data_IF_639242152205
#
_entry.id   IF_639242152205
#
_cell.length_a   1.000
_cell.length_b   1.000
_cell.length_c   1.000
_cell.angle_alpha   90.00
_cell.angle_beta   90.00
_cell.angle_gamma   90.00
#
_symmetry.space_group_name_H-M   'P 1'
#
loop_
_entity.id
_entity.type
_entity.pdbx_description
1 polymer ?
#
# COMPACT_ATOMS: atom_id res chain seq x y z
N UNK A 1 -17.45 -8.82 31.26
CA UNK A 1 -17.49 -8.35 29.91
C UNK A 1 -16.11 -9.27 28.59
N UNK A 2 -16.70 -10.29 27.86
CA UNK A 2 -15.93 -10.95 27.21
C UNK A 2 -14.74 -9.93 26.34
N UNK A 3 -13.80 -10.51 27.13
CA UNK A 3 -12.73 -9.96 26.50
C UNK A 3 -12.56 -10.06 24.81
N UNK A 4 -13.18 -10.82 23.50
CA UNK A 4 -13.41 -10.51 22.85
C UNK A 4 -14.35 -9.35 22.31
N UNK A 5 -15.75 -9.34 22.76
CA UNK A 5 -16.21 -8.21 22.33
C UNK A 5 -15.59 -6.37 22.48
N UNK A 6 -14.86 -6.48 23.98
CA UNK A 6 -14.15 -5.44 24.29
C UNK A 6 -13.04 -4.85 22.70
N UNK A 7 -12.23 -6.38 22.29
CA UNK A 7 -11.29 -5.95 21.48
C UNK A 7 -11.78 -5.33 20.20
N UNK A 8 -13.26 -6.17 20.13
CA UNK A 8 -13.79 -5.49 18.38
C UNK A 8 -14.50 -4.52 18.27
N UNK A 9 -14.70 -3.81 19.71
CA UNK A 9 -15.27 -2.21 19.83
C UNK A 9 -13.93 -1.49 19.70
N UNK A 10 -12.93 -1.71 20.34
CA UNK A 10 -11.81 -0.84 20.51
C UNK A 10 -11.23 -1.04 19.01
N UNK A 11 -10.80 -2.02 18.07
CA UNK A 11 -10.85 -2.20 16.97
C UNK A 11 -11.64 -0.97 15.93
N UNK A 12 -12.80 -1.30 15.62
CA UNK A 12 -13.64 -0.97 15.12
C UNK A 12 -13.57 0.50 15.48
N UNK A 13 -13.55 1.20 16.75
CA UNK A 13 -13.10 3.02 16.64
C UNK A 13 -12.15 3.07 16.09
N UNK A 14 -10.64 2.74 16.27
CA UNK A 14 -9.86 2.66 15.75
C UNK A 14 -10.05 2.78 14.17
N UNK A 15 -10.30 1.76 13.52
CA UNK A 15 -10.46 1.35 12.78
C UNK A 15 -11.08 2.63 11.44
N UNK A 16 -12.35 3.08 12.47
CA UNK A 16 -13.49 4.38 11.61
C UNK A 16 -12.55 5.23 11.52
N UNK A 17 -11.50 6.12 12.86
CA UNK A 17 -11.04 6.94 13.01
C UNK A 17 -10.07 7.07 11.85
N UNK A 18 -8.85 6.04 11.17
CA UNK A 18 -8.17 5.46 10.42
C UNK A 18 -8.74 6.00 9.21
N UNK A 19 -10.15 5.47 8.62
CA UNK A 19 -10.81 5.45 7.83
C UNK A 19 -11.30 6.69 7.65
N UNK A 20 -11.28 7.48 8.29
CA UNK A 20 -11.99 9.20 8.13
C UNK A 20 -10.54 9.92 8.03
N UNK A 21 -9.43 9.70 8.27
CA UNK A 21 -8.27 10.25 8.19
C UNK A 21 -7.45 9.61 6.59
N UNK A 22 -7.76 8.74 6.40
CA UNK A 22 -7.54 8.28 4.86
C UNK A 22 -8.50 9.32 3.68
N UNK A 23 -9.58 8.70 4.17
CA UNK A 23 -11.04 9.44 3.32
C UNK A 23 -10.97 11.10 2.77
N UNK A 24 -10.12 11.61 4.62
CA UNK A 24 -9.84 12.86 4.08
C UNK A 24 -8.73 13.66 3.47
N UNK A 25 -7.67 12.61 3.45
CA UNK A 25 -6.27 13.01 2.71
C UNK A 25 -6.62 12.70 1.09
N UNK A 26 -7.40 11.67 0.97
CA UNK A 26 -7.79 11.60 -0.59
C UNK A 26 -8.75 12.77 -0.87
N UNK A 27 -9.72 13.77 -0.02
CA UNK A 27 -10.87 13.96 -0.47
C UNK A 27 -9.85 15.59 -0.63
N UNK A 28 -8.54 15.92 0.13
CA UNK A 28 -7.58 16.77 -0.14
C UNK A 28 -6.64 16.78 -1.61
N UNK A 29 -6.50 15.57 -1.77
CA UNK A 29 -5.23 15.15 -2.98
C UNK A 29 -6.36 15.53 -4.29
N UNK A 30 -7.90 15.00 -3.96
CA UNK A 30 -8.76 15.55 -5.38
C UNK A 30 -9.03 16.59 -5.38
N UNK A 31 -8.80 17.80 -4.14
CA UNK A 31 -9.47 18.92 -4.45
C UNK A 31 -8.26 19.88 -4.99
N UNK A 32 -6.67 18.96 -4.44
CA UNK A 32 -5.28 20.13 -4.60
C UNK A 32 -5.13 19.26 -5.83
N UNK A 33 -5.50 18.63 -6.76
CA UNK A 33 -4.86 17.54 -7.89
C UNK A 33 -4.36 18.61 -8.83
N UNK A 34 -2.62 18.44 -8.85
CA UNK A 34 -2.21 19.08 -10.41
C UNK A 34 -2.40 17.87 -11.23
N UNK A 35 -2.79 18.93 -12.31
CA UNK A 35 -2.76 17.88 -13.61
C UNK A 35 -1.26 17.88 -14.57
N UNK A 36 -1.32 17.03 -15.30
CA UNK A 36 0.03 16.85 -16.12
C UNK A 36 0.24 18.32 -16.54
N UNK A 37 -0.49 18.72 -17.20
CA UNK A 37 -0.25 20.29 -17.46
C UNK A 37 0.16 21.30 -17.02
N UNK A 38 -0.28 21.19 -15.78
CA UNK A 38 -0.13 22.49 -14.84
C UNK A 38 1.50 22.02 -13.93
N UNK A 39 2.06 21.42 -13.72
CA UNK A 39 3.06 20.39 -13.04
C UNK A 39 4.11 20.86 -14.47
N UNK A 40 3.69 20.85 -15.70
CA UNK A 40 4.62 21.19 -16.76
C UNK A 40 4.98 22.87 -16.62
N UNK A 41 3.89 23.56 -16.79
CA UNK A 41 3.87 24.73 -16.81
C UNK A 41 4.81 25.62 -15.61
N UNK A 42 4.83 24.79 -14.73
CA UNK A 42 5.60 25.02 -12.99
C UNK A 42 6.86 24.70 -12.71
N UNK A 43 7.10 23.24 -13.27
CA UNK A 43 8.52 22.37 -13.35
C UNK A 43 8.33 21.84 -14.56
N UNK A 44 10.05 21.30 -15.16
CA UNK A 44 10.32 20.48 -15.90
C UNK A 44 10.68 19.00 -15.52
N UNK A 45 10.52 18.94 -14.42
CA UNK A 45 11.10 17.66 -13.43
C UNK A 45 9.37 16.82 -13.36
N UNK A 46 8.67 15.84 -14.78
CA UNK A 46 7.90 15.52 -15.12
C UNK A 46 7.43 14.49 -13.99
N UNK A 47 8.41 13.84 -13.41
CA UNK A 47 8.38 12.89 -12.29
C UNK A 47 7.71 12.80 -11.27
N UNK A 48 7.28 14.04 -10.43
CA UNK A 48 6.86 14.53 -9.76
C UNK A 48 5.27 13.54 -9.65
N UNK A 49 4.38 14.07 -11.14
CA UNK A 49 2.89 13.42 -11.00
C UNK A 49 3.13 11.89 -10.97
N UNK A 50 4.28 11.29 -11.21
CA UNK A 50 3.92 9.80 -10.68
C UNK A 50 4.43 9.39 -9.36
N UNK A 51 4.83 10.40 -8.89
CA UNK A 51 4.92 10.24 -6.81
C UNK A 51 3.59 10.95 -6.37
N UNK A 52 2.72 11.79 -7.06
CA UNK A 52 1.38 12.09 -6.29
C UNK A 52 0.41 11.12 -6.76
N UNK A 53 0.23 10.24 -8.24
CA UNK A 53 -0.43 9.25 -8.07
C UNK A 53 0.36 7.94 -7.51
N UNK A 54 1.27 7.70 -7.06
CA UNK A 54 1.55 6.96 -5.99
C UNK A 54 1.01 7.51 -4.41
N UNK A 55 0.86 8.50 -4.74
CA UNK A 55 0.97 8.77 -2.82
C UNK A 55 -1.05 9.05 -2.62
N UNK A 56 -1.54 9.04 -3.84
CA UNK A 56 -3.49 8.78 -3.73
C UNK A 56 -3.43 7.61 -4.21
N UNK A 57 -2.50 6.93 -5.02
CA UNK A 57 -2.72 4.91 -4.58
C UNK A 57 -2.41 4.34 -3.15
N UNK A 58 -1.62 4.79 -2.15
CA UNK A 58 -1.28 4.54 -0.95
C UNK A 58 -2.64 5.04 -0.56
N UNK A 59 -3.27 5.94 -0.04
CA UNK A 59 -4.09 6.55 0.63
C UNK A 59 -5.83 5.31 0.18
N UNK A 60 -5.71 5.45 -1.25
CA UNK A 60 -6.82 4.61 -1.38
C UNK A 60 -7.21 3.04 -1.05
N UNK A 61 -5.88 2.38 -1.11
CA UNK A 61 -5.37 0.75 -1.08
C UNK A 61 -5.49 1.03 0.90
N UNK A 62 -5.23 1.73 1.66
CA UNK A 62 -5.19 1.86 2.75
C UNK A 62 -6.85 1.83 3.31
N UNK A 63 -7.46 2.82 2.58
CA UNK A 63 -8.47 3.22 3.04
C UNK A 63 -9.55 1.84 2.32
N UNK A 64 -9.40 0.94 1.62
CA UNK A 64 -10.18 -0.28 1.50
C UNK A 64 -9.65 -1.33 2.26
N UNK A 65 -8.52 -1.05 2.12
CA UNK A 65 -7.76 -2.27 3.43
C UNK A 65 -8.58 -2.10 4.77
N UNK A 66 -9.07 -0.72 5.53
CA UNK A 66 -9.46 -0.84 6.26
C UNK A 66 -11.23 -0.82 6.55
N UNK A 67 -11.60 -0.50 5.38
CA UNK A 67 -13.40 -1.42 4.77
C UNK A 67 -13.07 -2.40 5.09
N UNK A 68 -12.41 -3.33 4.43
CA UNK A 68 -12.58 -4.42 4.89
C UNK A 68 -11.96 -5.30 6.26
N UNK A 69 -11.01 -4.42 6.98
CA UNK A 69 -10.98 -4.93 8.39
C UNK A 69 -12.08 -4.61 8.95
N UNK A 70 -12.80 -3.47 8.88
CA UNK A 70 -14.11 -3.63 9.60
C UNK A 70 -15.29 -4.14 9.27
N UNK A 71 -15.51 -4.48 8.29
CA UNK A 71 -15.95 -5.70 8.12
C UNK A 71 -15.93 -6.95 8.80
N UNK A 72 -14.37 -7.39 8.93
CA UNK A 72 -13.78 -8.40 9.66
C UNK A 72 -14.50 -8.53 11.08
N UNK A 73 -14.24 -7.58 11.54
CA UNK A 73 -14.37 -6.97 13.39
C UNK A 73 -16.37 -6.63 13.44
N UNK A 74 -16.95 -6.77 12.05
CA UNK A 74 -18.38 -7.21 12.50
C UNK A 74 -18.53 -8.25 11.99
N UNK A 75 -17.99 -9.26 11.15
CA UNK A 75 -18.56 -10.11 10.68
C UNK A 75 -17.39 -10.79 10.49
N UNK A 76 -16.75 -11.80 11.75
CA UNK A 76 -15.57 -12.52 11.26
C UNK A 76 -15.18 -13.26 10.14
N UNK A 77 -16.47 -14.33 9.76
CA UNK A 77 -16.40 -15.01 9.00
C UNK A 77 -15.72 -14.44 7.33
N UNK A 78 -15.64 -13.10 7.59
CA UNK A 78 -15.13 -12.75 6.44
C UNK A 78 -13.66 -12.39 5.82
N UNK A 79 -13.19 -12.76 7.05
CA UNK A 79 -11.57 -12.43 7.27
C UNK A 79 -10.72 -13.02 5.79
N UNK A 80 -11.21 -13.90 5.28
CA UNK A 80 -10.73 -14.47 3.88
C UNK A 80 -10.80 -13.59 3.00
N UNK A 81 -11.62 -12.80 2.86
CA UNK A 81 -12.02 -11.58 1.75
C UNK A 81 -11.23 -10.46 1.82
N UNK A 82 -10.58 -10.22 3.18
CA UNK A 82 -9.59 -9.27 3.65
C UNK A 82 -8.04 -9.67 3.53
N UNK A 83 -7.94 -11.39 4.08
CA UNK A 83 -7.03 -12.17 3.49
C UNK A 83 -6.46 -11.65 1.31
N UNK A 84 -7.51 -12.10 0.98
CA UNK A 84 -7.34 -12.52 -0.35
C UNK A 84 -6.93 -10.89 -1.26
N UNK A 85 -7.40 -9.70 -0.57
CA UNK A 85 -7.38 -8.80 -0.85
C UNK A 85 -5.82 -7.87 -0.72
N UNK A 86 -5.06 -8.47 0.23
CA UNK A 86 -4.10 -8.44 1.12
C UNK A 86 -3.48 -9.03 0.37
N UNK A 87 -3.45 -10.27 -0.02
CA UNK A 87 -2.37 -11.31 -1.07
C UNK A 87 -2.37 -10.71 -2.54
N UNK A 88 -3.22 -9.84 -2.94
CA UNK A 88 -3.43 -9.27 -4.03
C UNK A 88 -2.52 -7.79 -4.16
N UNK A 89 -3.08 -7.37 -3.52
CA UNK A 89 -2.40 -5.65 -3.27
C UNK A 89 -1.33 -5.45 -2.78
N UNK A 90 -0.34 -6.76 -1.56
CA UNK A 90 0.73 -6.82 -1.19
C UNK A 90 1.75 -6.66 -2.25
N UNK A 91 1.80 -7.31 -3.40
CA UNK A 91 2.70 -7.72 -4.62
C UNK A 91 2.86 -6.16 -5.28
N UNK A 92 1.34 -6.21 -5.84
CA UNK A 92 1.30 -4.66 -6.75
C UNK A 92 1.74 -3.82 -6.08
N UNK A 93 1.14 -3.35 -4.89
CA UNK A 93 1.90 -1.91 -4.09
C UNK A 93 3.34 -2.10 -3.46
N UNK A 94 3.90 -3.44 -3.63
CA UNK A 94 5.11 -3.73 -3.52
C UNK A 94 5.92 -2.88 -4.59
N UNK A 95 5.47 -3.64 -5.54
CA UNK A 95 5.88 -3.17 -7.21
C UNK A 95 6.27 -1.49 -7.41
N UNK A 96 4.62 -1.16 -6.92
CA UNK A 96 4.40 0.25 -7.26
C UNK A 96 5.22 1.14 -6.65
N UNK A 97 5.21 0.45 -5.42
CA UNK A 97 6.21 1.41 -4.14
C UNK A 97 8.15 1.31 -4.67
N UNK A 98 8.17 0.28 -5.29
CA UNK A 98 9.92 0.54 -5.68
C UNK A 98 9.74 1.16 -7.03
N UNK A 99 8.59 1.10 -7.93
CA UNK A 99 8.89 2.25 -8.87
C UNK A 99 8.95 3.67 -8.71
N UNK A 100 8.12 4.14 -7.62
CA UNK A 100 8.09 5.50 -6.91
C UNK A 100 9.49 6.01 -6.52
N UNK A 101 9.94 4.75 -5.63
CA UNK A 101 11.60 4.95 -5.50
C UNK A 101 12.53 5.42 -6.77
N UNK A 102 12.40 4.62 -7.63
CA UNK A 102 13.00 5.37 -8.73
C UNK A 102 12.77 6.66 -9.28
N UNK A 103 10.71 7.16 -9.31
CA UNK A 103 11.01 8.18 -9.84
C UNK A 103 10.97 9.37 -8.51
N UNK A 104 11.39 8.75 -7.41
CA UNK A 104 11.75 9.61 -6.43
C UNK A 104 13.22 10.50 -6.75
N UNK A 105 13.80 9.44 -6.87
CA UNK A 105 15.24 8.83 -7.12
C UNK A 105 15.94 10.29 -8.41
N UNK A 106 14.88 10.54 -9.22
CA UNK A 106 15.10 11.04 -10.86
C UNK A 106 14.34 12.16 -10.69
N UNK A 107 13.33 12.71 -9.35
CA UNK A 107 12.31 13.74 -8.97
C UNK A 107 13.69 14.72 -8.28
N UNK A 108 14.47 14.20 -7.72
CA UNK A 108 15.89 15.21 -6.69
C UNK A 108 16.61 15.31 -7.57
N UNK A 109 16.76 14.45 -8.79
CA UNK A 109 18.13 14.62 -9.47
C UNK A 109 18.03 15.93 -10.41
N UNK A 110 16.25 15.91 -11.02
CA UNK A 110 15.88 16.78 -11.79
C UNK A 110 16.09 18.50 -10.97
N UNK A 111 15.11 18.31 -9.74
CA UNK A 111 15.03 19.60 -9.05
C UNK A 111 16.23 19.93 -8.58
N UNK A 112 17.71 19.27 -8.37
CA UNK A 112 18.90 19.35 -7.88
C UNK A 112 19.62 20.68 -9.45
N UNK A 113 18.93 20.17 -10.14
CA UNK A 113 19.29 20.59 -12.05
C UNK A 113 19.00 21.56 -12.10
N UNK A 114 17.36 21.95 -11.98
CA UNK A 114 16.64 23.24 -12.83
C UNK A 114 16.10 24.25 -11.85
N UNK A 115 15.76 23.68 -10.07
CA UNK A 115 15.68 24.40 -9.24
C UNK A 115 14.57 25.25 -9.03
N UNK A 116 13.70 25.10 -10.57
CA UNK A 116 12.54 25.75 -10.27
C UNK A 116 11.35 25.41 -9.87
N UNK A 117 10.78 25.86 -9.08
CA UNK A 117 9.64 25.81 -7.86
C UNK A 117 9.17 24.20 -7.72
N UNK A 118 10.07 23.44 -7.62
CA UNK A 118 10.24 22.05 -7.07
C UNK A 118 9.97 22.05 -5.65
N UNK A 119 9.95 23.28 -4.09
CA UNK A 119 9.56 23.35 -3.20
C UNK A 119 8.18 23.44 -2.88
N UNK A 120 7.34 23.41 -3.43
CA UNK A 120 5.57 23.59 -3.96
C UNK A 120 5.43 22.35 -3.64
N UNK A 121 6.21 21.23 -4.00
CA UNK A 121 5.72 19.63 -4.49
C UNK A 121 6.21 19.00 -2.79
N UNK A 122 5.44 18.26 -2.11
CA UNK A 122 5.46 17.56 -0.83
C UNK A 122 6.76 16.45 -0.62
N UNK A 123 7.10 16.15 -1.52
CA UNK A 123 8.47 15.24 -1.59
C UNK A 123 9.87 15.66 -1.48
N UNK A 124 9.65 17.19 -1.50
CA UNK A 124 10.65 17.86 -1.93
C UNK A 124 10.90 19.35 -0.47
N UNK A 125 9.26 19.55 -0.20
CA UNK A 125 9.14 20.12 1.02
C UNK A 125 9.33 19.10 1.64
N UNK A 126 9.09 18.37 2.13
CA UNK A 126 9.35 17.59 3.72
C UNK A 126 9.64 15.65 3.02
N UNK A 127 10.93 15.89 2.63
CA UNK A 127 11.83 14.79 2.26
C UNK A 127 11.88 13.61 3.27
N UNK A 128 11.86 14.02 4.62
CA UNK A 128 11.61 12.84 5.64
C UNK A 128 10.63 12.15 5.53
N UNK A 129 9.56 13.23 6.01
CA UNK A 129 8.18 11.89 5.63
C UNK A 129 7.94 11.77 4.47
N UNK A 130 7.88 12.10 3.57
CA UNK A 130 7.88 11.58 2.21
C UNK A 130 8.54 9.39 1.90
N UNK A 131 10.36 10.06 2.78
CA UNK A 131 10.55 8.94 2.70
C UNK A 131 10.33 7.95 3.90
N UNK A 132 9.68 8.54 4.92
CA UNK A 132 9.16 7.46 6.10
C UNK A 132 8.07 6.56 5.30
N UNK A 133 6.74 7.47 4.68
CA UNK A 133 5.69 6.65 3.90
C UNK A 133 6.39 5.56 2.88
N UNK A 134 7.80 5.98 2.57
CA UNK A 134 8.17 4.65 1.96
C UNK A 134 8.63 3.51 2.33
N UNK A 135 9.24 3.74 3.07
CA UNK A 135 9.50 3.04 4.00
C UNK A 135 8.33 2.11 4.77
N UNK A 136 7.48 2.96 5.38
CA UNK A 136 6.40 2.43 5.80
C UNK A 136 5.71 1.29 4.87
N UNK A 137 5.43 1.73 3.93
CA UNK A 137 4.75 1.17 2.57
C UNK A 137 5.48 -0.20 1.94
N UNK A 138 6.79 0.06 2.33
CA UNK A 138 7.86 -1.25 1.68
C UNK A 138 7.60 -2.29 2.63
N UNK A 139 7.75 -1.73 3.83
CA UNK A 139 7.58 -3.26 5.03
C UNK A 139 6.36 -3.42 5.16
N UNK A 140 5.42 -2.82 4.98
CA UNK A 140 3.60 -3.45 5.16
C UNK A 140 3.92 -4.38 3.98
N UNK A 141 4.46 -3.98 2.80
CA UNK A 141 3.57 -5.24 1.56
C UNK A 141 4.64 -5.96 1.29
N UNK A 142 5.89 -5.87 1.71
CA UNK A 142 6.95 -6.89 1.87
C UNK A 142 6.73 -7.74 2.59
N UNK A 143 6.46 -7.84 3.90
CA UNK A 143 5.57 -8.69 4.94
C UNK A 143 4.41 -9.24 4.66
N UNK A 144 3.45 -8.43 4.01
CA UNK A 144 2.43 -9.56 3.10
C UNK A 144 2.84 -10.98 1.94
N UNK A 145 4.13 -9.97 1.28
CA UNK A 145 4.03 -10.73 0.48
C UNK A 145 4.95 -11.67 0.58
N UNK A 146 6.25 -11.70 1.71
CA UNK A 146 6.66 -13.03 1.94
C UNK A 146 5.76 -14.11 2.61
N UNK A 147 4.47 -13.40 3.46
CA UNK A 147 3.75 -14.06 3.83
C UNK A 147 3.14 -15.03 3.10
N UNK A 148 2.76 -14.53 1.88
CA UNK A 148 2.55 -15.17 0.55
C UNK A 148 2.96 -16.40 -0.02
N UNK A 149 4.16 -15.83 -0.11
CA UNK A 149 4.87 -16.77 -1.06
C UNK A 149 5.57 -17.85 0.34
N UNK A 150 4.99 -17.42 1.66
CA UNK A 150 5.40 -18.64 2.35
C UNK A 150 4.01 -20.06 2.10
N UNK A 151 3.45 -19.52 2.11
CA UNK A 151 1.95 -20.21 1.49
C UNK A 151 1.95 -20.89 0.42
N UNK A 152 1.92 -20.24 -0.48
CA UNK A 152 2.35 -20.70 -1.75
C UNK A 152 3.48 -22.14 -1.63
N UNK A 153 5.04 -21.61 -1.35
CA UNK A 153 5.96 -22.86 -0.75
C UNK A 153 5.25 -23.66 0.07
N UNK A 154 4.55 -23.62 1.49
CA UNK A 154 3.83 -24.94 1.97
C UNK A 154 2.83 -25.99 1.07
N UNK A 155 2.00 -24.66 0.48
CA UNK A 155 1.45 -25.99 -0.63
C UNK A 155 1.83 -26.18 -1.72
N UNK A 156 2.55 -25.95 -2.30
CA UNK A 156 3.28 -26.59 -3.05
C UNK A 156 4.59 -27.61 -2.54
N UNK A 157 4.70 -28.16 -1.31
CA UNK A 157 5.51 -28.97 -0.87
C UNK A 157 4.50 -29.97 -0.43
N UNK A 158 3.54 -29.82 0.06
CA UNK A 158 1.81 -30.61 0.42
C UNK A 158 1.81 -31.09 -0.91
N UNK A 159 1.54 -30.43 -1.89
CA UNK A 159 1.14 -30.98 -3.11
C UNK A 159 2.03 -32.15 -3.92
N UNK A 160 3.40 -31.72 -3.69
CA UNK A 160 4.43 -32.52 -4.80
C UNK A 160 4.51 -34.23 -3.40
N UNK A 161 4.31 -33.72 -2.12
CA UNK A 161 4.24 -34.63 -1.11
C UNK A 161 3.29 -35.91 -1.59
N UNK A 162 2.06 -35.69 -1.24
CA UNK A 162 0.78 -36.11 -1.74
C UNK A 162 1.15 -37.14 -3.20
N UNK A 163 1.65 -36.42 -3.87
CA UNK A 163 1.56 -36.61 -5.63
C UNK A 163 3.02 -37.81 -5.12
N UNK A 164 3.93 -37.52 -4.48
CA UNK A 164 4.70 -38.81 -4.34
C UNK A 164 4.73 -39.56 -3.62
N UNK A 165 3.74 -39.65 -2.87
CA UNK A 165 3.30 -40.93 -1.90
C UNK A 165 2.42 -42.07 -2.51
N UNK A 166 1.55 -40.60 -4.09
CA UNK A 166 0.22 -41.24 -4.35
C UNK A 166 0.83 -42.16 -5.07
N UNK A 167 2.52 -41.83 -6.02
CA UNK A 167 3.02 -42.76 -6.75
C UNK A 167 3.45 -43.93 -5.74
N UNK A 168 4.62 -43.77 -5.01
CA UNK A 168 5.08 -44.87 -3.84
C UNK A 168 3.64 -45.73 -3.66
N UNK A 169 2.43 -45.76 -3.52
CA UNK A 169 2.16 -46.44 -3.40
C UNK A 169 0.95 -46.88 -4.46
N UNK A 170 1.44 -47.19 -5.74
CA UNK A 170 1.15 -47.54 -6.89
C UNK A 170 2.11 -48.59 -7.61
N UNK A 171 3.17 -48.77 -6.43
CA UNK A 171 4.41 -49.44 -7.07
C UNK A 171 4.47 -50.38 -6.03
#
# INVERSE_FOLDING_TARGET
>A
MDSSKQVRIFGGVITILAMLYYAYEIYLYATNWYSLEDIQKDTTCDEIYTLEIWLLSQNIIWLAALGLLLIVLVVPNFYKLLLCFLYLMGPVYLTWTLVAIGYYSWFLACCKKEQDQCTDFYPYQNPAGFIALIIVSLVFSALITLYLLSIIIQALWSYFRTRYQQYSHLF
#
